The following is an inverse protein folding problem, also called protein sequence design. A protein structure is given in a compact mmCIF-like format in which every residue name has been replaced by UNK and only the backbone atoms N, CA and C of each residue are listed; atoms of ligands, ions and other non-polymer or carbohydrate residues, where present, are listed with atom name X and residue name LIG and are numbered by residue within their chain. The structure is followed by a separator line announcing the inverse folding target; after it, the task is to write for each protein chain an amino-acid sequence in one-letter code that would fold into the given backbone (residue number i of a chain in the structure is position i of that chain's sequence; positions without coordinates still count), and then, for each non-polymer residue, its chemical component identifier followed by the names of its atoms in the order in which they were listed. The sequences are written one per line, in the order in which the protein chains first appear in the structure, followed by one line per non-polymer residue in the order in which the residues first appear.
data_IF_944122630336
#
_entry.id   IF_944122630336
#
_cell.length_a   1.000
_cell.length_b   1.000
_cell.length_c   1.000
_cell.angle_alpha   90.00
_cell.angle_beta   90.00
_cell.angle_gamma   90.00
#
_symmetry.space_group_name_H-M   'P 1'
#
loop_
_entity.id
_entity.type
_entity.pdbx_description
1 polymer ?
#
# COMPACT_ATOMS: atom_id res chain seq x y z
N UNK A 1 36.28 -37.20 -30.08
CA UNK A 1 35.99 -35.91 -30.53
C UNK A 1 34.36 -35.17 -30.39
N UNK A 2 33.41 -36.25 -30.53
CA UNK A 2 32.10 -35.89 -30.25
C UNK A 2 31.78 -35.36 -28.69
N UNK A 3 32.36 -35.89 -27.88
CA UNK A 3 32.31 -35.02 -26.69
C UNK A 3 32.52 -33.95 -26.27
N UNK A 4 33.39 -33.20 -27.56
CA UNK A 4 34.02 -31.45 -27.04
C UNK A 4 32.60 -30.75 -27.54
N UNK A 5 31.43 -31.54 -28.39
CA UNK A 5 30.58 -30.54 -29.43
C UNK A 5 29.46 -30.99 -27.97
N UNK A 6 28.99 -31.76 -27.05
CA UNK A 6 28.49 -31.79 -26.30
C UNK A 6 28.47 -31.01 -24.93
N UNK A 7 29.79 -31.00 -24.93
CA UNK A 7 30.21 -29.70 -23.52
C UNK A 7 30.12 -28.38 -24.10
N UNK A 8 30.13 -28.37 -24.99
CA UNK A 8 30.32 -26.73 -25.39
C UNK A 8 29.31 -26.16 -25.80
N UNK A 9 27.76 -27.44 -26.49
CA UNK A 9 26.46 -26.82 -26.29
C UNK A 9 25.73 -27.06 -24.90
N UNK A 10 25.97 -27.60 -23.68
CA UNK A 10 26.11 -27.40 -22.42
C UNK A 10 26.15 -26.23 -21.71
N UNK A 11 27.42 -25.87 -22.42
CA UNK A 11 27.63 -24.43 -22.02
C UNK A 11 26.98 -23.30 -22.52
N UNK A 12 26.84 -23.61 -23.50
CA UNK A 12 25.82 -22.49 -24.27
C UNK A 12 24.48 -22.60 -23.84
N UNK A 13 23.98 -24.21 -23.36
CA UNK A 13 22.73 -23.66 -22.51
C UNK A 13 22.55 -23.35 -21.15
N UNK A 14 23.39 -22.93 -20.61
CA UNK A 14 23.48 -22.86 -19.14
C UNK A 14 23.93 -20.87 -19.47
N UNK A 15 24.47 -21.03 -20.30
CA UNK A 15 24.52 -19.25 -20.20
C UNK A 15 23.45 -18.92 -21.04
N UNK A 16 22.59 -19.15 -21.56
CA UNK A 16 21.35 -18.81 -22.25
C UNK A 16 20.52 -19.00 -21.16
N UNK A 17 20.21 -19.71 -20.28
CA UNK A 17 19.32 -19.78 -19.22
C UNK A 17 19.88 -18.55 -18.11
N UNK A 18 21.04 -18.50 -17.73
CA UNK A 18 21.12 -17.52 -17.17
C UNK A 18 21.05 -15.91 -17.40
N UNK A 19 21.70 -15.70 -19.23
CA UNK A 19 20.93 -14.69 -19.94
C UNK A 19 19.00 -14.62 -19.40
N UNK A 20 18.60 -15.41 -19.71
CA UNK A 20 17.33 -15.15 -19.65
C UNK A 20 16.38 -15.18 -18.25
N UNK A 21 17.01 -15.78 -17.48
CA UNK A 21 17.19 -15.26 -15.93
C UNK A 21 17.08 -14.00 -15.62
N UNK A 22 18.47 -13.55 -16.25
CA UNK A 22 18.71 -11.89 -15.88
C UNK A 22 17.82 -10.90 -16.44
N UNK A 23 17.30 -11.39 -18.10
CA UNK A 23 16.90 -10.47 -18.45
C UNK A 23 14.87 -10.68 -18.14
N UNK A 24 14.77 -12.00 -17.58
CA UNK A 24 13.48 -11.51 -16.74
C UNK A 24 13.62 -11.11 -15.37
N UNK A 25 14.55 -10.99 -14.60
CA UNK A 25 15.14 -10.14 -14.09
C UNK A 25 14.61 -8.40 -14.00
N UNK A 26 15.21 -7.87 -15.55
CA UNK A 26 15.47 -6.42 -15.56
C UNK A 26 13.96 -6.46 -16.72
N UNK A 27 13.11 -7.53 -16.91
CA UNK A 27 12.09 -6.93 -17.28
C UNK A 27 11.32 -6.00 -15.98
N UNK A 28 11.07 -4.43 -16.61
CA UNK A 28 10.21 -3.69 -15.64
C UNK A 28 9.06 -4.19 -15.02
N UNK A 29 8.82 -4.39 -13.78
CA UNK A 29 7.28 -5.21 -13.10
C UNK A 29 6.40 -3.67 -14.07
N UNK A 30 5.45 -4.41 -14.73
CA UNK A 30 4.71 -3.84 -15.16
C UNK A 30 3.75 -2.42 -14.25
N UNK A 31 4.40 -1.55 -14.57
CA UNK A 31 4.39 -0.14 -14.00
C UNK A 31 3.03 0.33 -14.04
N UNK A 32 1.80 -0.04 -12.72
CA UNK A 32 0.98 0.97 -12.56
C UNK A 32 1.65 1.81 -11.36
N UNK A 33 2.01 2.83 -11.66
CA UNK A 33 2.87 3.88 -10.81
C UNK A 33 2.40 4.47 -9.41
N UNK A 34 0.46 4.08 -9.94
CA UNK A 34 -0.45 4.83 -9.10
C UNK A 34 -1.39 3.88 -8.57
N UNK A 35 -1.14 3.52 -7.56
CA UNK A 35 -1.98 2.43 -6.64
C UNK A 35 -3.20 3.45 -6.19
N UNK A 36 -3.22 4.41 -5.98
CA UNK A 36 -4.29 5.12 -5.49
C UNK A 36 -4.13 6.53 -6.83
N UNK A 37 -5.82 6.26 -7.16
CA UNK A 37 -6.09 7.48 -8.21
C UNK A 37 -7.00 8.61 -7.96
N UNK A 38 -6.62 9.81 -8.35
CA UNK A 38 -7.21 10.78 -8.31
C UNK A 38 -9.10 10.73 -7.28
N UNK A 39 -9.12 9.65 -8.06
CA UNK A 39 -10.84 9.07 -7.79
C UNK A 39 -11.65 8.53 -6.58
N UNK A 40 -10.50 8.38 -5.65
CA UNK A 40 -10.92 7.95 -4.60
C UNK A 40 -12.10 8.54 -3.92
N UNK A 41 -12.09 9.94 -3.90
CA UNK A 41 -12.71 10.84 -2.84
C UNK A 41 -14.17 10.84 -2.73
N UNK A 42 -15.34 9.92 -3.23
CA UNK A 42 -16.45 10.01 -3.32
C UNK A 42 -16.49 8.40 -2.94
N UNK A 43 -15.91 7.33 -2.65
CA UNK A 43 -16.49 6.17 -2.09
C UNK A 43 -17.07 6.77 -0.22
N UNK A 44 -18.39 6.41 0.20
CA UNK A 44 -19.05 6.12 1.29
C UNK A 44 -18.11 4.88 2.35
N UNK A 45 -16.71 5.17 2.59
CA UNK A 45 -15.73 3.75 3.24
C UNK A 45 -15.89 4.48 4.60
N UNK A 46 -16.10 3.05 5.24
CA UNK A 46 -15.74 3.52 6.90
C UNK A 46 -15.01 2.45 6.88
N UNK A 47 -14.30 2.79 8.17
CA UNK A 47 -13.04 2.38 8.64
C UNK A 47 -13.52 1.96 10.44
N UNK A 48 -13.87 0.94 11.00
CA UNK A 48 -13.95 0.16 12.24
C UNK A 48 -12.55 0.14 13.02
N UNK A 49 -12.67 0.28 14.29
CA UNK A 49 -11.47 -0.61 15.17
C UNK A 49 -12.27 -1.17 16.36
N UNK A 50 -11.87 -2.39 16.73
CA UNK A 50 -11.96 -2.80 17.97
C UNK A 50 -11.42 -3.64 18.78
N UNK A 51 -11.60 -3.34 20.03
CA UNK A 51 -10.97 -3.86 21.01
C UNK A 51 -11.77 -5.04 21.28
N UNK A 52 -11.51 -6.37 21.09
CA UNK A 52 -12.36 -7.51 22.33
C UNK A 52 -12.17 -7.30 23.24
N UNK A 53 -11.11 -6.79 23.94
CA UNK A 53 -10.70 -6.83 25.67
C UNK A 53 -11.50 -5.83 26.36
N UNK A 54 -11.77 -4.25 25.79
CA UNK A 54 -11.85 -3.78 26.06
C UNK A 54 -13.32 -3.18 26.06
N UNK A 55 -14.11 -3.74 25.08
CA UNK A 55 -15.56 -3.19 24.48
C UNK A 55 -15.19 -2.25 23.48
N UNK A 56 -14.39 -2.04 23.56
CA UNK A 56 -13.88 -0.42 22.12
C UNK A 56 -14.09 -0.34 20.77
N UNK A 57 -14.91 -0.07 20.91
CA UNK A 57 -14.84 0.22 19.20
C UNK A 57 -15.16 1.71 18.70
N UNK A 58 -14.61 1.91 17.84
CA UNK A 58 -14.10 3.33 17.13
C UNK A 58 -14.47 3.41 15.59
N UNK A 59 -15.20 3.61 14.87
CA UNK A 59 -15.18 4.11 13.53
C UNK A 59 -15.21 5.27 13.26
N UNK A 60 -14.51 5.31 11.94
CA UNK A 60 -14.11 6.45 10.89
C UNK A 60 -14.44 6.49 9.51
N UNK A 61 -14.58 7.30 9.38
CA UNK A 61 -14.94 8.28 7.75
C UNK A 61 -13.76 8.31 7.15
N UNK A 62 -12.63 7.70 6.33
CA UNK A 62 -11.66 8.09 5.69
C UNK A 62 -12.22 8.92 4.32
N UNK A 63 -11.56 9.91 4.02
CA UNK A 63 -11.45 10.41 2.80
C UNK A 63 -10.19 10.89 2.38
N UNK A 64 -9.66 10.12 0.98
CA UNK A 64 -8.08 9.83 0.43
C UNK A 64 -8.53 11.18 -0.64
N UNK A 65 -7.22 11.65 -0.83
CA UNK A 65 -6.91 13.07 -2.07
C UNK A 65 -6.06 12.55 -2.48
N UNK A 66 -5.59 12.67 -3.71
CA UNK A 66 -3.77 12.04 -4.67
C UNK A 66 -4.13 13.46 -4.77
N UNK A 67 -2.95 14.21 -4.88
CA UNK A 67 -2.40 15.22 -5.13
C UNK A 67 -0.55 15.53 -5.28
N UNK A 68 0.06 15.59 -6.60
CA UNK A 68 1.55 15.76 -6.70
C UNK A 68 2.42 14.63 -6.13
N UNK A 69 1.69 13.54 -6.72
CA UNK A 69 1.94 11.63 -6.38
C UNK A 69 2.29 11.77 -4.90
N UNK A 70 1.42 12.36 -3.99
CA UNK A 70 0.84 11.91 -2.64
C UNK A 70 -0.18 11.52 -2.36
N UNK A 71 -0.31 10.91 -1.62
CA UNK A 71 -1.77 10.54 -0.90
C UNK A 71 -1.67 11.17 0.41
N UNK A 72 -3.11 11.86 0.66
CA UNK A 72 -3.60 12.29 1.79
C UNK A 72 -5.21 11.88 2.14
N UNK A 73 -5.06 11.57 3.30
CA UNK A 73 -5.90 10.84 3.98
C UNK A 73 -6.28 11.86 5.34
N UNK A 74 -7.82 11.74 5.24
CA UNK A 74 -8.04 12.73 6.35
C UNK A 74 -9.01 11.55 7.31
N UNK A 75 -8.83 11.22 8.24
CA UNK A 75 -9.93 10.55 8.89
C UNK A 75 -10.78 11.44 10.09
N UNK A 76 -11.87 11.47 10.16
CA UNK A 76 -12.81 11.77 11.15
C UNK A 76 -13.91 10.76 12.06
N UNK A 77 -14.17 10.89 12.66
CA UNK A 77 -15.44 10.62 13.44
C UNK A 77 -16.81 10.59 13.29
N UNK A 78 -17.70 9.67 12.81
CA UNK A 78 -19.03 10.06 12.84
C UNK A 78 -19.29 10.34 14.24
N UNK A 79 -19.10 9.07 15.41
CA UNK A 79 -19.44 9.51 16.98
C UNK A 79 -19.00 10.53 17.54
N UNK A 80 -17.52 11.30 16.79
CA UNK A 80 -16.72 12.29 18.01
C UNK A 80 -16.49 13.37 16.49
N UNK A 81 -17.32 14.58 16.48
CA UNK A 81 -17.34 15.71 15.65
C UNK A 81 -15.73 16.60 15.91
N UNK A 82 -15.37 16.37 17.27
CA UNK A 82 -13.82 16.98 17.12
C UNK A 82 -12.42 16.16 17.27
N UNK A 83 -13.24 14.90 16.55
CA UNK A 83 -12.06 14.35 16.23
C UNK A 83 -11.50 14.59 14.73
N UNK A 84 -10.27 14.70 14.43
CA UNK A 84 -9.60 14.67 12.79
C UNK A 84 -8.49 14.22 13.10
N UNK A 85 -8.19 13.32 11.92
CA UNK A 85 -6.77 13.38 11.93
C UNK A 85 -6.13 13.71 10.77
N UNK A 86 -4.95 14.49 9.86
CA UNK A 86 -4.75 14.16 8.54
C UNK A 86 -3.38 13.96 8.43
N UNK A 87 -3.10 12.75 7.90
CA UNK A 87 -1.82 12.27 7.12
C UNK A 87 -1.49 12.22 5.66
N UNK A 88 -0.07 12.30 5.34
CA UNK A 88 0.33 12.47 3.96
C UNK A 88 1.19 11.06 3.53
N UNK A 89 0.98 10.31 2.91
CA UNK A 89 1.64 9.26 2.04
C UNK A 89 2.32 9.58 1.09
N UNK A 90 3.97 9.11 1.21
CA UNK A 90 4.58 9.73 0.18
C UNK A 90 5.22 8.19 0.00
N UNK A 91 5.26 7.80 -1.33
CA UNK A 91 5.76 6.71 -1.89
C UNK A 91 7.62 6.75 -1.98
N UNK A 92 8.22 5.83 -1.22
CA UNK A 92 9.30 5.82 -0.85
C UNK A 92 10.35 4.80 -1.88
N UNK A 93 9.76 3.43 -1.59
CA UNK A 93 10.38 2.62 -2.53
C UNK A 93 9.53 1.45 -3.30
N UNK A 94 9.64 0.99 -4.31
CA UNK A 94 9.31 -0.02 -4.89
C UNK A 94 10.07 -0.93 -4.44
N UNK A 95 9.12 -2.27 -4.34
CA UNK A 95 10.13 -3.34 -3.57
C UNK A 95 9.43 -4.86 -4.29
N UNK A 96 9.83 -6.06 -4.76
CA UNK A 96 9.16 -6.80 -5.25
C UNK A 96 7.91 -7.31 -4.64
N UNK A 97 7.48 -7.57 -3.49
CA UNK A 97 6.64 -7.17 -2.21
C UNK A 97 5.52 -6.11 -2.08
N UNK A 98 5.81 -5.11 -3.28
CA UNK A 98 5.15 -4.12 -3.03
C UNK A 98 5.46 -2.70 -3.03
N UNK A 99 4.59 -1.59 -2.46
CA UNK A 99 5.39 -0.48 -3.01
C UNK A 99 4.90 0.14 -1.35
N UNK A 100 6.54 0.72 -0.81
CA UNK A 100 6.71 1.20 0.06
C UNK A 100 6.11 2.73 0.45
N UNK A 101 5.28 2.99 1.32
CA UNK A 101 4.69 4.58 1.23
C UNK A 101 5.22 4.92 2.63
N UNK A 102 6.01 6.21 3.01
CA UNK A 102 6.40 6.62 4.65
C UNK A 102 4.64 7.32 4.74
N UNK A 103 4.57 7.70 5.70
CA UNK A 103 3.32 8.10 6.46
C UNK A 103 4.04 9.58 7.22
N UNK A 104 3.79 10.45 7.33
CA UNK A 104 4.09 12.00 7.85
C UNK A 104 2.80 12.58 8.08
N UNK A 105 2.62 12.68 9.74
CA UNK A 105 1.48 13.00 10.27
C UNK A 105 1.46 14.97 10.24
N UNK A 106 0.45 15.20 9.62
CA UNK A 106 -0.02 16.84 9.21
C UNK A 106 -1.17 17.32 10.46
N UNK A 107 -1.82 17.10 10.86
CA UNK A 107 -2.66 17.34 11.73
C UNK A 107 -3.79 16.17 12.53
N UNK A 108 -3.67 16.25 14.22
CA UNK A 108 -4.01 15.61 14.72
C UNK A 108 -5.11 15.92 15.93
N UNK A 109 -6.44 16.48 15.84
CA UNK A 109 -6.83 16.73 17.34
C UNK A 109 -7.96 15.44 17.40
N UNK A 110 -7.41 15.28 18.73
CA UNK A 110 -8.02 14.12 19.67
C UNK A 110 -8.17 14.41 21.02
N UNK A 111 -9.10 15.26 21.53
CA UNK A 111 -9.51 16.17 22.66
C UNK A 111 -9.98 14.58 24.06
N UNK A 112 -10.77 13.65 22.96
CA UNK A 112 -10.96 12.71 24.33
C UNK A 112 -9.47 11.64 24.73
N UNK A 113 -8.45 12.33 24.10
CA UNK A 113 -7.33 10.83 24.25
C UNK A 113 -7.45 9.18 24.25
N UNK A 114 -6.89 8.42 24.19
CA UNK A 114 -6.68 6.76 24.51
C UNK A 114 -7.32 6.66 22.74
N UNK A 115 -7.28 6.82 21.47
CA UNK A 115 -7.75 6.38 20.48
C UNK A 115 -6.92 5.40 19.75
N UNK A 116 -7.44 3.89 19.75
CA UNK A 116 -6.79 2.64 19.41
C UNK A 116 -5.81 3.35 17.83
N UNK A 117 -7.18 3.85 16.73
CA UNK A 117 -6.58 4.48 15.48
C UNK A 117 -5.08 4.67 15.90
N UNK A 118 -4.54 6.03 16.82
CA UNK A 118 -3.46 6.76 17.20
C UNK A 118 -2.13 5.66 16.98
N UNK A 119 -2.45 4.17 17.74
CA UNK A 119 -1.63 3.35 17.61
C UNK A 119 -0.62 2.90 16.56
N UNK A 120 -1.58 2.41 15.51
CA UNK A 120 -1.87 2.12 13.97
C UNK A 120 -1.03 3.29 13.30
N UNK A 121 -1.68 4.45 13.61
CA UNK A 121 -1.11 5.64 12.78
C UNK A 121 0.42 5.93 13.48
N UNK A 122 1.05 5.60 14.62
CA UNK A 122 1.60 5.63 15.04
C UNK A 122 2.87 4.49 14.47
N UNK A 123 2.33 4.09 14.50
CA UNK A 123 3.33 2.43 13.93
C UNK A 123 3.31 2.71 12.60
N UNK A 124 2.38 3.15 11.80
CA UNK A 124 2.69 3.69 10.11
C UNK A 124 4.03 4.52 10.09
N UNK A 125 3.74 5.54 10.60
CA UNK A 125 4.30 6.72 10.46
C UNK A 125 6.14 6.59 10.84
N UNK A 126 6.53 5.66 12.20
CA UNK A 126 7.91 4.97 12.50
C UNK A 126 8.55 3.73 11.19
N UNK A 127 7.48 3.00 11.38
CA UNK A 127 7.89 1.59 10.53
C UNK A 127 7.69 2.09 8.93
N UNK A 128 6.43 2.86 8.28
CA UNK A 128 6.03 2.92 6.55
C UNK A 128 5.22 1.77 7.36
N UNK A 129 4.84 1.82 5.75
CA UNK A 129 3.46 0.40 5.43
C UNK A 129 3.89 -0.10 3.88
N UNK A 130 4.10 -1.12 3.38
CA UNK A 130 3.78 -2.00 2.23
C UNK A 130 2.68 -1.54 1.59
N UNK A 131 2.46 -0.98 0.83
CA UNK A 131 0.81 -1.60 -0.03
C UNK A 131 1.23 -2.49 -0.93
N UNK A 132 -0.15 -2.97 -1.31
CA UNK A 132 -0.07 -3.55 -2.68
C UNK A 132 -1.93 -3.15 -3.44
N UNK A 133 -1.27 -3.25 -4.89
CA UNK A 133 -2.40 -2.39 -5.55
C UNK A 133 -2.31 -3.59 -6.83
N UNK A 134 -3.49 -3.83 -7.26
CA UNK A 134 -4.10 -4.38 -8.85
C UNK A 134 -5.15 -3.67 -9.39
N UNK A 135 -5.17 -4.38 -10.68
CA UNK A 135 -6.45 -4.33 -10.84
C UNK A 135 -7.67 -5.24 -10.93
N UNK A 136 -8.55 -5.64 -10.64
CA UNK A 136 -9.47 -7.14 -10.77
C UNK A 136 -10.56 -6.15 -11.49
N UNK A 137 -11.55 -6.71 -11.87
CA UNK A 137 -12.59 -6.57 -13.03
C UNK A 137 -12.85 -5.01 -13.20
N UNK A 138 -12.08 -4.20 -13.81
CA UNK A 138 -12.22 -2.68 -14.01
C UNK A 138 -11.89 -1.76 -13.16
N UNK A 139 -11.68 -2.52 -11.66
CA UNK A 139 -11.52 -1.86 -10.38
C UNK A 139 -10.02 -1.91 -9.77
N UNK A 140 -9.46 -0.81 -9.54
CA UNK A 140 -8.42 -1.17 -8.45
C UNK A 140 -8.45 -1.41 -7.44
N UNK A 141 -8.07 -2.20 -6.62
CA UNK A 141 -7.45 -2.89 -4.98
C UNK A 141 -6.61 -2.42 -4.64
N UNK A 142 -6.58 -2.02 -4.07
CA UNK A 142 -5.61 -1.54 -2.64
C UNK A 142 -5.78 -2.30 -1.21
N UNK A 143 -4.16 -3.22 -0.67
CA UNK A 143 -4.39 -3.86 0.45
C UNK A 143 -3.60 -3.57 0.98
N UNK A 144 -3.59 -2.81 2.03
CA UNK A 144 -2.72 -2.67 3.46
C UNK A 144 -2.19 -3.65 3.98
N UNK A 145 -1.31 -3.65 4.72
CA UNK A 145 -0.73 -4.80 5.65
C UNK A 145 -1.30 -5.29 6.95
N UNK A 146 -1.75 -3.53 7.06
CA UNK A 146 -3.32 -4.55 8.46
C UNK A 146 -4.47 -5.57 7.55
N UNK A 147 -4.43 -5.81 6.23
CA UNK A 147 -5.47 -6.69 5.84
C UNK A 147 -6.61 -5.78 5.04
N UNK A 148 -6.37 -4.31 5.21
CA UNK A 148 -7.81 -3.53 4.95
C UNK A 148 -7.79 -3.63 3.49
N UNK A 149 -8.99 -3.62 2.40
CA UNK A 149 -8.85 -4.12 1.12
C UNK A 149 -9.83 -2.62 0.97
N UNK A 150 -8.96 -1.99 -0.18
CA UNK A 150 -9.71 -0.14 -0.70
C UNK A 150 -10.14 -1.08 -2.03
N UNK A 151 -11.57 -1.45 -2.45
CA UNK A 151 -11.75 -1.29 -4.05
C UNK A 151 -12.66 -0.48 -4.76
N UNK A 152 -12.10 0.27 -5.60
CA UNK A 152 -13.00 1.45 -6.23
C UNK A 152 -12.39 1.60 -7.56
N UNK A 153 -13.44 2.25 -7.81
CA UNK A 153 -13.55 2.10 -9.71
C UNK A 153 -12.82 3.45 -10.45
N UNK A 154 -12.07 2.79 -11.25
CA UNK A 154 -11.21 3.41 -12.46
C UNK A 154 -11.52 4.74 -12.95
#
# INVERSE_FOLDING_TARGET
MKWQYASISLMVLVFLILLLAMLVRSLPATNNSDIFLPQITNENIQLGYYDLQGDKRELYNPRFEVRGGAVFITLTSPDDSSFSSKLKMQLQHRTPSGLLYSYQPLYYANPQGHRLVQNILSFMVHNGATLNGFEFENRRVVVMPSGLILSYDK
#
